data_IF_456698616566
#
_entry.id   IF_456698616566
#
_cell.length_a   1.000
_cell.length_b   1.000
_cell.length_c   1.000
_cell.angle_alpha   90.00
_cell.angle_beta   90.00
_cell.angle_gamma   90.00
#
_symmetry.space_group_name_H-M   'P 1'
#
loop_
_entity.id
_entity.type
_entity.pdbx_description
1 polymer ?
#
# COMPACT_ATOMS: atom_id res chain seq x y z
N UNK A 1 8.08 -16.66 -14.14
CA UNK A 1 8.47 -15.17 -15.21
C UNK A 1 7.78 -14.59 -15.22
N UNK A 2 7.97 -13.25 -15.37
CA UNK A 2 7.09 -12.16 -15.48
C UNK A 2 6.85 -12.59 -17.12
N UNK A 3 5.69 -12.61 -17.68
CA UNK A 3 4.91 -12.83 -18.79
C UNK A 3 4.69 -11.48 -19.71
N UNK A 4 4.49 -10.83 -19.74
CA UNK A 4 4.09 -9.30 -20.03
C UNK A 4 5.23 -8.47 -20.61
N UNK A 5 5.33 -8.16 -21.86
CA UNK A 5 6.55 -7.44 -22.45
C UNK A 5 5.18 -6.24 -23.18
N UNK A 6 6.51 -4.83 -21.98
CA UNK A 6 5.24 -3.46 -22.75
C UNK A 6 6.13 -2.79 -23.39
N UNK A 7 4.82 -2.23 -24.15
CA UNK A 7 5.41 -1.29 -25.32
C UNK A 7 5.65 0.14 -25.70
N UNK A 8 4.70 0.11 -24.29
CA UNK A 8 4.94 1.72 -23.79
C UNK A 8 5.21 2.00 -22.43
N UNK A 9 5.97 3.34 -22.10
CA UNK A 9 5.90 3.36 -20.46
C UNK A 9 4.45 3.61 -19.52
N UNK A 10 3.44 3.98 -20.45
CA UNK A 10 2.19 4.08 -20.13
C UNK A 10 1.46 3.18 -19.88
N UNK A 11 1.82 1.78 -20.52
CA UNK A 11 1.21 0.20 -20.05
C UNK A 11 1.80 -0.04 -18.80
N UNK A 12 3.25 0.15 -18.67
CA UNK A 12 3.69 -0.09 -17.83
C UNK A 12 3.37 0.33 -16.10
N UNK A 13 2.87 1.87 -16.32
CA UNK A 13 2.65 2.70 -15.41
C UNK A 13 1.37 2.33 -14.72
N UNK A 14 0.04 1.79 -15.85
CA UNK A 14 -1.22 1.61 -15.58
C UNK A 14 -0.94 0.00 -14.43
N UNK A 15 -0.48 -0.55 -14.98
CA UNK A 15 -0.28 -2.13 -14.11
C UNK A 15 0.38 -1.68 -12.75
N UNK A 16 1.66 -0.70 -12.92
CA UNK A 16 1.94 -0.25 -11.57
C UNK A 16 0.95 0.32 -10.58
N UNK A 17 -0.10 0.86 -11.25
CA UNK A 17 -0.82 1.54 -10.13
C UNK A 17 -1.75 1.14 -9.82
N UNK A 18 -2.65 -0.12 -10.89
CA UNK A 18 -3.59 -1.24 -9.97
C UNK A 18 -3.01 -1.90 -8.76
N UNK A 19 -1.40 -2.28 -9.40
CA UNK A 19 -0.51 -3.11 -8.43
C UNK A 19 -0.42 -2.55 -7.14
N UNK A 20 -0.30 -1.25 -7.08
CA UNK A 20 0.02 -0.49 -5.66
C UNK A 20 -1.16 0.12 -5.07
N UNK A 21 -2.69 -0.06 -6.11
CA UNK A 21 -3.77 0.26 -4.69
C UNK A 21 -3.93 -1.16 -4.17
N UNK A 22 -3.80 -2.75 -4.60
CA UNK A 22 -3.98 -3.74 -4.66
C UNK A 22 -3.05 -4.06 -3.37
N UNK A 23 -1.98 -4.10 -3.42
CA UNK A 23 -0.45 -3.89 -2.81
C UNK A 23 -1.17 -2.88 -1.18
N UNK A 24 -1.48 -2.14 -1.71
CA UNK A 24 -1.60 -1.06 -0.26
C UNK A 24 -2.93 -1.19 0.34
N UNK A 25 -3.72 -1.54 -0.26
CA UNK A 25 -5.11 -1.22 0.67
C UNK A 25 -5.54 -2.98 0.15
N UNK A 26 -5.58 -3.98 0.03
CA UNK A 26 -6.46 -5.08 -0.03
C UNK A 26 -5.21 -6.11 0.44
N UNK A 27 -4.36 -6.04 -0.05
CA UNK A 27 -2.97 -7.00 0.68
C UNK A 27 -2.65 -6.83 2.36
N UNK A 28 -3.13 -8.37 2.70
CA UNK A 28 -2.34 -8.13 4.36
C UNK A 28 -1.14 -8.23 4.23
N UNK A 29 -0.79 -7.94 5.33
CA UNK A 29 0.90 -8.53 5.85
C UNK A 29 1.08 -8.90 7.24
N UNK A 30 1.80 -9.66 7.27
CA UNK A 30 2.15 -10.44 8.60
C UNK A 30 3.07 -9.85 9.18
N UNK A 31 4.29 -8.95 8.75
CA UNK A 31 5.35 -8.25 9.34
C UNK A 31 4.76 -7.19 10.39
N UNK A 32 6.02 -7.26 10.91
CA UNK A 32 5.62 -6.48 12.69
C UNK A 32 5.20 -5.31 12.67
N UNK A 33 4.90 -4.35 11.12
CA UNK A 33 4.35 -3.39 11.31
C UNK A 33 2.94 -3.29 11.29
N UNK A 34 2.41 -4.18 10.59
CA UNK A 34 1.13 -4.40 9.36
C UNK A 34 0.30 -5.03 10.46
N UNK A 35 1.01 -6.49 11.33
CA UNK A 35 0.70 -7.41 12.05
C UNK A 35 -0.62 -7.82 11.51
N UNK A 36 -0.63 -8.46 10.69
CA UNK A 36 -1.57 -8.72 9.42
C UNK A 36 -2.61 -7.83 8.68
N UNK A 37 -2.70 -6.28 9.22
CA UNK A 37 -3.50 -5.60 8.56
C UNK A 37 -2.99 -5.57 7.41
N UNK A 38 -3.10 -3.96 6.72
CA UNK A 38 -2.85 -3.72 5.12
C UNK A 38 -1.88 -2.30 5.36
N UNK A 39 -1.09 -2.11 4.14
CA UNK A 39 -0.27 -0.83 4.50
C UNK A 39 -1.28 0.30 4.82
N UNK A 40 -1.98 0.65 4.21
CA UNK A 40 -2.87 1.80 4.57
C UNK A 40 -3.73 1.45 5.64
N UNK A 41 -3.93 0.72 6.59
CA UNK A 41 -4.87 0.53 7.49
C UNK A 41 -3.77 0.80 8.34
N UNK A 42 -2.29 0.66 8.68
CA UNK A 42 -1.43 0.86 9.35
C UNK A 42 -0.83 2.04 9.17
N UNK A 43 -0.98 2.78 8.23
CA UNK A 43 -1.19 4.12 8.10
C UNK A 43 -2.08 5.07 9.13
N UNK A 44 -3.30 4.40 8.67
CA UNK A 44 -4.53 5.37 9.36
C UNK A 44 -4.08 5.54 10.71
N UNK A 45 -4.33 4.08 11.07
CA UNK A 45 -3.72 3.90 12.65
C UNK A 45 -2.67 4.62 13.14
N UNK A 46 -1.96 4.83 12.79
CA UNK A 46 -0.71 5.54 12.62
C UNK A 46 -0.90 7.30 12.56
N UNK A 47 -1.94 7.82 11.79
CA UNK A 47 -1.77 8.64 11.88
C UNK A 47 -3.18 9.16 12.79
N UNK A 48 -3.74 8.32 13.61
CA UNK A 48 -4.80 8.83 14.50
C UNK A 48 -3.88 8.75 16.00
N UNK A 49 -3.28 8.31 16.30
CA UNK A 49 -2.20 8.44 17.42
C UNK A 49 -1.30 9.25 16.87
N UNK A 50 -0.57 10.17 16.16
CA UNK A 50 -0.41 11.01 15.57
C UNK A 50 -1.17 12.46 16.02
N UNK A 51 -2.28 12.65 15.90
CA UNK A 51 -2.95 13.47 15.65
C UNK A 51 -3.51 13.58 17.39
N UNK A 52 -3.40 12.48 18.38
CA UNK A 52 -4.22 12.56 19.93
C UNK A 52 -2.68 13.47 20.40
N UNK A 53 -1.43 12.97 19.76
CA UNK A 53 -0.44 13.52 20.80
C UNK A 53 -0.07 14.82 20.39
N UNK A 54 -0.76 15.53 19.15
CA UNK A 54 -0.34 17.02 18.78
C UNK A 54 -1.27 17.32 18.92
N UNK A 55 -2.53 17.68 19.88
CA UNK A 55 -3.71 18.18 20.17
C UNK A 55 -3.56 18.19 21.68
N UNK A 56 -2.89 17.21 22.52
CA UNK A 56 -2.42 17.57 23.93
C UNK A 56 -1.11 18.57 24.41
#
# INVERSE_FOLDING_TARGET
>A
LRKKLYRTIEELQIDLDEWLIHYNTERTHQGKRCCGRTPMGTLLDGKQIWKEKFIA
#
